data_IF_382381834654
#
_entry.id   IF_382381834654
#
_cell.length_a   1.000
_cell.length_b   1.000
_cell.length_c   1.000
_cell.angle_alpha   90.00
_cell.angle_beta   90.00
_cell.angle_gamma   90.00
#
_symmetry.space_group_name_H-M   'P 1'
#
loop_
_entity.id
_entity.type
_entity.pdbx_description
1 polymer ?
#
# COMPACT_ATOMS: atom_id res chain seq x y z
N UNK A 1 46.59 47.54 11.90
CA UNK A 1 45.17 47.59 12.49
C UNK A 1 44.09 47.91 11.50
N UNK A 2 44.39 48.47 10.13
CA UNK A 2 43.31 48.78 9.40
C UNK A 2 43.05 47.67 8.11
N UNK A 3 43.78 46.88 7.71
CA UNK A 3 44.26 46.64 6.59
C UNK A 3 43.32 44.79 6.86
N UNK A 4 42.66 44.36 7.73
CA UNK A 4 42.05 42.95 7.99
C UNK A 4 41.10 43.68 8.03
N UNK A 5 40.00 44.74 8.44
CA UNK A 5 38.66 45.01 8.95
C UNK A 5 38.26 45.77 7.36
N UNK A 6 39.04 46.16 6.84
CA UNK A 6 39.28 47.40 5.46
C UNK A 6 39.20 45.72 4.19
N UNK A 7 39.34 44.55 4.43
CA UNK A 7 39.82 43.06 3.32
C UNK A 7 38.12 42.82 3.91
N UNK A 8 37.63 42.34 5.26
CA UNK A 8 35.95 41.99 5.28
C UNK A 8 35.07 42.61 5.01
N UNK A 9 35.09 44.11 4.69
CA UNK A 9 34.25 45.37 4.53
C UNK A 9 33.91 45.12 2.95
N UNK A 10 35.20 44.80 2.36
CA UNK A 10 35.35 44.77 0.59
C UNK A 10 34.66 43.44 0.31
N UNK A 11 34.55 42.39 1.27
CA UNK A 11 34.07 41.32 0.77
C UNK A 11 32.87 41.11 0.73
N UNK A 12 32.24 41.88 2.08
CA UNK A 12 30.95 41.85 2.02
C UNK A 12 30.24 42.80 1.08
N UNK A 13 30.30 43.47 1.01
CA UNK A 13 30.09 44.63 -0.03
C UNK A 13 29.85 44.11 -1.75
N UNK A 14 31.20 43.08 -2.01
CA UNK A 14 31.45 41.96 -3.01
C UNK A 14 30.12 41.10 -3.10
N UNK A 15 29.92 40.46 -1.69
CA UNK A 15 28.85 39.09 -1.91
C UNK A 15 27.33 39.53 -1.62
N UNK A 16 27.31 41.09 -0.94
CA UNK A 16 25.76 41.36 -0.90
C UNK A 16 25.18 41.71 -2.33
N UNK A 17 26.65 42.27 -3.09
CA UNK A 17 25.98 42.81 -4.64
C UNK A 17 26.00 41.30 -5.61
N UNK A 18 26.72 40.07 -5.50
CA UNK A 18 26.32 38.96 -5.60
C UNK A 18 24.86 38.39 -5.47
N UNK A 19 24.62 38.42 -4.72
CA UNK A 19 23.14 38.22 -4.02
C UNK A 19 22.34 38.94 -4.57
N UNK A 20 22.30 39.70 -4.72
CA UNK A 20 21.59 40.69 -5.33
C UNK A 20 21.37 40.56 -6.59
N UNK A 21 22.16 40.15 -7.83
CA UNK A 21 22.40 40.21 -8.88
C UNK A 21 21.83 38.66 -9.50
N UNK A 22 21.32 38.06 -8.66
CA UNK A 22 20.91 36.48 -8.38
C UNK A 22 19.42 36.32 -9.44
N UNK A 23 19.52 35.35 -9.99
CA UNK A 23 18.13 35.01 -10.77
C UNK A 23 17.60 33.37 -10.44
N UNK A 24 18.44 32.81 -9.80
CA UNK A 24 18.23 30.86 -10.05
C UNK A 24 18.47 30.77 -8.79
N UNK A 25 17.60 29.93 -7.92
CA UNK A 25 18.21 28.84 -6.89
C UNK A 25 19.96 28.37 -7.17
N UNK A 26 20.27 27.62 -8.24
CA UNK A 26 20.96 27.33 -8.13
C UNK A 26 22.22 27.94 -7.88
N UNK A 27 21.94 29.49 -8.57
CA UNK A 27 23.47 30.24 -8.13
C UNK A 27 23.39 30.42 -7.11
N UNK A 28 22.38 31.44 -6.18
CA UNK A 28 22.11 31.12 -4.87
C UNK A 28 22.89 30.27 -3.95
N UNK A 29 22.67 28.61 -4.44
CA UNK A 29 23.11 27.96 -3.20
C UNK A 29 24.62 27.81 -3.85
N UNK A 30 25.12 27.71 -4.83
CA UNK A 30 27.11 28.21 -5.21
C UNK A 30 27.32 28.97 -4.22
N UNK A 31 27.01 30.88 -4.32
CA UNK A 31 27.35 31.69 -3.33
C UNK A 31 27.14 31.04 -1.80
N UNK A 32 25.98 30.66 -1.27
CA UNK A 32 26.15 30.28 -0.23
C UNK A 32 27.50 29.00 -0.07
N UNK A 33 27.58 27.77 -0.90
CA UNK A 33 28.86 27.16 -0.70
C UNK A 33 29.86 28.03 -0.55
N UNK A 34 30.58 28.53 -1.55
CA UNK A 34 31.12 29.71 -1.96
C UNK A 34 31.56 30.39 -0.48
N UNK A 35 30.64 30.57 -0.21
CA UNK A 35 30.73 31.88 1.41
C UNK A 35 30.82 30.81 2.31
N UNK A 36 29.99 30.06 2.67
CA UNK A 36 29.17 29.43 4.03
C UNK A 36 29.89 28.18 4.01
N UNK A 37 30.11 27.46 3.19
CA UNK A 37 30.66 25.85 3.09
C UNK A 37 31.96 25.99 3.89
N UNK A 38 32.13 24.17 3.96
CA UNK A 38 33.34 23.67 4.63
C UNK A 38 34.54 24.63 4.51
N UNK A 39 34.27 25.17 3.13
CA UNK A 39 35.57 25.74 2.32
C UNK A 39 35.72 27.38 2.48
N UNK A 40 34.11 27.75 2.25
CA UNK A 40 34.10 28.92 2.09
C UNK A 40 34.79 29.90 2.81
N UNK A 41 34.82 31.39 2.17
CA UNK A 41 35.22 32.46 2.72
C UNK A 41 35.23 32.78 4.17
N UNK A 42 34.07 33.11 4.42
CA UNK A 42 33.82 32.94 5.81
C UNK A 42 34.29 32.02 6.78
N UNK A 43 34.34 30.81 6.60
CA UNK A 43 34.08 29.84 7.38
C UNK A 43 36.37 29.58 7.49
N UNK A 44 36.89 29.98 6.33
CA UNK A 44 38.48 30.32 6.40
C UNK A 44 38.65 31.42 7.40
N UNK A 45 38.37 32.45 7.06
CA UNK A 45 38.12 33.33 8.58
C UNK A 45 37.87 33.47 9.66
N UNK A 46 36.54 32.88 9.89
CA UNK A 46 36.24 31.75 11.45
C UNK A 46 37.91 30.99 12.25
N UNK A 47 38.34 30.24 10.85
CA UNK A 47 39.56 29.14 11.53
C UNK A 47 40.85 30.06 11.49
N UNK A 48 41.10 31.06 10.56
CA UNK A 48 42.16 32.02 11.11
C UNK A 48 42.18 32.58 12.25
N UNK A 49 40.75 32.84 13.04
CA UNK A 49 41.02 33.49 14.34
C UNK A 49 41.74 32.80 15.23
N UNK A 50 42.14 31.74 15.24
CA UNK A 50 43.19 30.95 16.10
C UNK A 50 44.65 31.19 16.28
N UNK A 51 45.20 31.70 14.86
CA UNK A 51 46.48 32.29 14.53
C UNK A 51 46.42 34.10 14.94
N UNK A 52 45.44 34.49 16.00
CA UNK A 52 45.51 36.02 16.15
C UNK A 52 45.64 36.01 17.84
N UNK A 53 46.30 36.87 18.10
CA UNK A 53 46.94 37.31 19.51
C UNK A 53 45.36 37.38 20.30
N UNK A 54 45.31 37.02 21.88
CA UNK A 54 44.07 36.98 22.89
C UNK A 54 43.19 38.17 22.61
N UNK A 55 43.31 39.64 22.09
CA UNK A 55 43.00 40.50 22.35
C UNK A 55 42.48 40.88 21.58
N UNK A 56 42.84 40.79 20.24
CA UNK A 56 42.07 40.90 18.70
C UNK A 56 40.93 39.92 18.43
N UNK A 57 41.04 38.80 18.97
CA UNK A 57 40.65 37.55 18.69
C UNK A 57 38.73 37.35 18.91
N UNK A 58 38.75 38.40 20.33
CA UNK A 58 37.14 39.11 20.35
C UNK A 58 36.50 39.71 19.41
N UNK A 59 37.01 40.83 19.34
CA UNK A 59 36.52 41.51 18.67
C UNK A 59 36.22 41.49 17.22
N UNK A 60 37.21 40.69 16.54
CA UNK A 60 37.13 39.65 15.10
C UNK A 60 35.74 38.63 15.30
N UNK A 61 36.24 38.02 15.84
CA UNK A 61 35.44 36.34 15.61
C UNK A 61 33.99 37.52 16.00
N UNK A 62 33.60 38.44 17.10
CA UNK A 62 31.86 39.15 16.82
C UNK A 62 31.79 39.45 15.60
N UNK A 63 32.86 40.14 14.74
CA UNK A 63 32.70 40.70 13.60
C UNK A 63 32.48 39.64 12.36
N UNK A 64 33.07 38.32 12.63
CA UNK A 64 32.88 37.67 11.58
C UNK A 64 31.78 36.64 11.35
N UNK A 65 31.82 36.65 12.95
CA UNK A 65 29.99 36.11 13.15
C UNK A 65 29.20 36.51 13.06
N UNK A 66 28.79 38.32 13.31
CA UNK A 66 27.66 39.52 12.54
C UNK A 66 27.63 39.30 10.85
N UNK A 67 29.40 39.44 10.19
CA UNK A 67 29.22 39.25 9.14
C UNK A 67 28.79 37.53 8.13
N UNK A 68 29.01 36.81 9.07
CA UNK A 68 27.89 35.15 8.65
C UNK A 68 26.28 35.61 8.99
N UNK A 69 26.11 36.06 10.42
CA UNK A 69 24.59 36.03 9.99
C UNK A 69 24.39 36.76 9.27
N UNK A 70 24.49 38.35 8.93
CA UNK A 70 24.08 39.07 7.94
C UNK A 70 24.18 38.16 6.54
N UNK A 71 24.83 37.54 5.92
CA UNK A 71 24.95 37.10 4.90
C UNK A 71 23.84 35.48 4.65
N UNK A 72 23.77 34.84 6.08
CA UNK A 72 22.46 34.12 6.08
C UNK A 72 21.69 34.98 5.74
N UNK A 73 21.14 35.61 6.83
CA UNK A 73 19.54 36.32 6.53
C UNK A 73 19.38 37.16 5.21
N UNK A 74 20.59 37.51 5.09
CA UNK A 74 20.36 38.30 2.50
C UNK A 74 20.59 36.94 1.98
N UNK A 75 20.72 36.03 2.04
CA UNK A 75 20.67 34.48 1.66
C UNK A 75 19.20 33.80 1.53
N UNK A 76 18.89 34.05 2.85
CA UNK A 76 17.25 33.03 3.15
C UNK A 76 16.02 34.49 2.70
N UNK A 77 16.46 35.78 2.81
CA UNK A 77 15.44 36.34 1.96
C UNK A 77 15.54 36.48 0.09
N UNK A 78 16.49 36.23 -0.41
CA UNK A 78 17.18 36.34 -1.74
C UNK A 78 16.21 35.18 -2.03
N UNK A 79 16.44 33.97 -1.21
CA UNK A 79 15.74 32.60 -1.59
C UNK A 79 14.62 32.56 -1.71
N UNK A 80 13.83 33.29 -0.55
CA UNK A 80 12.37 33.47 -0.51
C UNK A 80 11.66 34.45 -1.46
N UNK A 81 12.40 35.80 -1.76
CA UNK A 81 11.42 36.16 -3.16
C UNK A 81 11.93 35.49 -4.33
N UNK A 82 13.00 34.61 -4.60
CA UNK A 82 13.08 34.24 -5.76
C UNK A 82 12.42 32.33 -5.92
N UNK A 83 12.23 32.47 -4.92
CA UNK A 83 10.79 31.11 -4.55
C UNK A 83 9.01 31.57 -4.64
N UNK A 84 9.21 32.95 -4.15
CA UNK A 84 8.06 33.72 -4.57
C UNK A 84 7.90 33.94 -5.49
N UNK A 85 8.27 34.57 -6.37
CA UNK A 85 8.85 34.79 -8.21
C UNK A 85 8.25 33.78 -8.80
N UNK A 86 8.88 32.51 -8.58
CA UNK A 86 8.50 31.36 -9.21
C UNK A 86 7.37 30.55 -9.16
N UNK A 87 6.72 30.82 -7.83
CA UNK A 87 5.02 30.62 -7.68
C UNK A 87 4.15 31.68 -8.78
N UNK A 88 4.70 32.48 -8.47
CA UNK A 88 3.51 33.85 -9.11
C UNK A 88 3.96 33.83 -10.80
N UNK A 89 5.14 33.15 -11.05
CA UNK A 89 5.26 33.12 -12.50
C UNK A 89 4.61 31.63 -12.78
N UNK A 90 4.31 30.28 -12.08
CA UNK A 90 3.80 29.48 -12.56
C UNK A 90 2.73 29.64 -12.64
N UNK A 91 1.93 30.40 -11.06
CA UNK A 91 0.19 31.08 -11.42
C UNK A 91 0.17 31.97 -12.43
N UNK A 92 0.72 32.66 -13.23
CA UNK A 92 0.19 33.37 -14.01
C UNK A 92 0.42 32.70 -15.23
N UNK A 93 1.14 31.41 -15.63
CA UNK A 93 1.01 30.90 -16.39
C UNK A 93 0.04 29.97 -16.90
N UNK A 94 -0.30 29.43 -15.39
CA UNK A 94 -1.90 28.75 -15.04
C UNK A 94 -3.14 29.39 -15.83
N UNK A 95 -3.16 29.62 -16.86
CA UNK A 95 -4.66 30.26 -17.19
C UNK A 95 -5.47 29.19 -17.21
N UNK A 96 -6.37 29.49 -16.37
CA UNK A 96 -7.72 28.49 -16.23
C UNK A 96 -8.81 29.10 -16.87
N UNK A 97 -9.30 29.06 -18.09
CA UNK A 97 -10.50 29.57 -18.62
C UNK A 97 -11.61 29.48 -18.21
N UNK A 98 -11.91 30.60 -16.81
CA UNK A 98 -13.30 30.10 -16.00
C UNK A 98 -14.43 30.52 -17.00
N UNK A 99 -14.29 30.48 -18.14
CA UNK A 99 -15.83 30.33 -18.70
C UNK A 99 -15.79 29.67 -19.46
N UNK A 100 -15.35 28.46 -19.29
CA UNK A 100 -15.36 27.12 -19.85
C UNK A 100 -16.69 26.12 -18.75
N UNK A 101 -17.37 25.85 -19.06
CA UNK A 101 -18.62 25.42 -18.42
C UNK A 101 -17.83 24.25 -17.36
N UNK A 102 -18.24 24.29 -15.81
CA UNK A 102 -17.94 23.60 -15.16
C UNK A 102 -18.35 22.13 -15.50
N UNK A 103 -19.18 21.74 -16.27
CA UNK A 103 -19.51 20.12 -16.45
C UNK A 103 -19.02 19.81 -17.82
N UNK A 104 -18.49 19.11 -18.14
CA UNK A 104 -18.44 18.12 -19.41
C UNK A 104 -19.68 17.47 -19.96
N UNK A 105 -20.03 18.78 -20.57
CA UNK A 105 -21.38 18.08 -21.34
C UNK A 105 -21.16 16.57 -22.10
N UNK A 106 -20.01 16.21 -22.15
CA UNK A 106 -19.40 14.96 -22.33
C UNK A 106 -20.32 13.80 -21.73
N UNK A 107 -21.31 13.34 -21.42
CA UNK A 107 -22.06 12.34 -20.86
C UNK A 107 -20.70 11.32 -20.62
N UNK A 108 -20.27 11.39 -19.88
CA UNK A 108 -18.88 10.19 -19.28
C UNK A 108 -19.99 9.03 -19.02
N UNK A 109 -19.69 8.18 -19.86
CA UNK A 109 -20.39 6.90 -19.56
C UNK A 109 -19.56 6.24 -17.66
N UNK A 110 -20.31 5.61 -17.02
CA UNK A 110 -19.85 5.12 -16.10
C UNK A 110 -18.52 4.47 -16.44
N UNK A 111 -17.75 4.26 -15.44
CA UNK A 111 -16.42 3.57 -14.61
C UNK A 111 -17.04 2.46 -13.97
N UNK A 112 -16.37 1.32 -14.26
CA UNK A 112 -16.50 0.27 -13.32
C UNK A 112 -15.24 0.13 -12.50
N UNK A 113 -15.41 0.09 -11.21
CA UNK A 113 -14.70 0.26 -10.44
C UNK A 113 -13.65 -1.17 -10.20
N UNK A 114 -12.19 -0.93 -10.12
CA UNK A 114 -11.17 -1.84 -10.12
C UNK A 114 -11.26 -2.67 -9.58
N UNK A 115 -11.86 -2.79 -8.04
CA UNK A 115 -12.52 -4.31 -7.03
C UNK A 115 -13.09 -4.62 -7.92
N UNK A 116 -14.31 -4.00 -8.32
CA UNK A 116 -15.20 -5.19 -9.00
C UNK A 116 -14.85 -5.46 -10.51
N UNK A 117 -13.53 -5.12 -11.47
CA UNK A 117 -12.95 -5.59 -12.55
C UNK A 117 -12.44 -6.88 -11.90
N UNK A 118 -11.35 -6.68 -10.88
CA UNK A 118 -10.07 -7.49 -10.41
C UNK A 118 -11.69 -8.85 -9.69
N UNK A 119 -12.41 -8.27 -8.88
CA UNK A 119 -13.25 -9.50 -8.31
C UNK A 119 -14.03 -10.55 -9.86
N UNK A 120 -14.69 -9.49 -10.60
CA UNK A 120 -14.83 -10.73 -12.14
C UNK A 120 -14.10 -11.08 -12.94
N UNK A 121 -12.59 -11.01 -13.08
CA UNK A 121 -11.59 -11.24 -13.63
C UNK A 121 -10.94 -12.70 -12.68
N UNK A 122 -10.76 -12.78 -11.28
CA UNK A 122 -10.63 -13.70 -10.49
C UNK A 122 -12.33 -14.69 -10.43
N UNK A 123 -13.06 -14.80 -10.56
CA UNK A 123 -14.25 -15.62 -11.04
C UNK A 123 -14.25 -15.71 -12.24
N UNK A 124 -13.89 -15.43 -13.14
CA UNK A 124 -13.68 -16.11 -14.12
C UNK A 124 -12.57 -17.10 -14.70
N UNK A 125 -11.31 -16.41 -14.01
CA UNK A 125 -10.36 -17.17 -13.97
C UNK A 125 -10.65 -18.57 -13.20
N UNK A 126 -11.50 -18.75 -11.97
CA UNK A 126 -11.88 -20.03 -11.38
C UNK A 126 -13.21 -20.78 -11.98
N UNK A 127 -13.59 -20.17 -12.39
CA UNK A 127 -15.05 -20.65 -13.49
C UNK A 127 -14.33 -21.48 -14.66
N UNK A 128 -13.40 -20.94 -15.20
CA UNK A 128 -12.46 -22.18 -16.24
C UNK A 128 -12.17 -22.97 -15.33
N UNK A 129 -11.44 -23.58 -14.66
CA UNK A 129 -11.24 -24.65 -13.53
C UNK A 129 -11.92 -25.17 -13.22
N UNK A 130 -13.48 -24.80 -13.21
CA UNK A 130 -14.15 -25.68 -12.75
C UNK A 130 -14.91 -25.12 -11.33
N UNK A 131 -14.49 -23.98 -11.27
CA UNK A 131 -15.11 -23.55 -9.70
C UNK A 131 -16.42 -23.17 -9.90
N UNK A 132 -17.26 -23.36 -8.84
CA UNK A 132 -18.52 -22.87 -8.74
C UNK A 132 -18.76 -21.24 -7.68
N UNK A 133 -19.65 -20.33 -7.93
CA UNK A 133 -19.50 -19.34 -7.23
C UNK A 133 -20.78 -19.83 -6.22
N UNK A 134 -20.19 -19.47 -4.32
CA UNK A 134 -20.86 -19.91 -3.40
C UNK A 134 -21.05 -18.04 -2.53
N UNK A 135 -22.33 -17.90 -2.13
CA UNK A 135 -22.57 -16.53 -1.77
C UNK A 135 -23.08 -17.28 -0.07
N UNK A 136 -22.87 -15.53 0.65
CA UNK A 136 -23.71 -15.98 2.54
C UNK A 136 -23.54 -14.67 3.10
N UNK A 137 -24.11 -14.97 4.09
CA UNK A 137 -24.30 -13.41 4.45
C UNK A 137 -23.19 -12.79 5.15
N UNK A 138 -22.98 -11.40 5.52
CA UNK A 138 -22.50 -10.72 6.06
C UNK A 138 -22.08 -10.97 6.99
N UNK A 139 -23.33 -10.85 7.96
CA UNK A 139 -23.90 -11.33 9.29
C UNK A 139 -23.79 -12.44 9.42
N UNK A 140 -23.09 -12.97 10.40
CA UNK A 140 -22.48 -14.46 10.55
C UNK A 140 -23.08 -14.20 12.20
N UNK A 141 -22.63 -15.74 12.69
CA UNK A 141 -23.21 -16.59 13.99
C UNK A 141 -21.48 -17.08 14.41
N UNK A 142 -21.03 -16.86 15.84
CA UNK A 142 -19.90 -17.66 15.68
C UNK A 142 -19.51 -18.66 15.03
N UNK A 143 -20.97 -19.84 15.90
CA UNK A 143 -21.00 -21.07 14.64
C UNK A 143 -20.25 -21.02 13.78
N UNK A 144 -20.70 -20.50 12.48
CA UNK A 144 -20.09 -20.75 11.63
C UNK A 144 -19.07 -19.86 10.94
N UNK A 145 -18.40 -18.53 11.71
CA UNK A 145 -17.31 -17.69 11.79
C UNK A 145 -15.98 -18.19 12.80
N UNK A 146 -16.24 -19.02 13.25
CA UNK A 146 -14.98 -19.40 14.33
C UNK A 146 -15.48 -21.14 14.81
N UNK A 147 -16.52 -21.37 15.28
CA UNK A 147 -16.95 -22.90 16.05
C UNK A 147 -16.23 -24.14 14.65
N UNK A 148 -17.37 -23.40 13.60
CA UNK A 148 -17.13 -24.62 13.18
C UNK A 148 -15.37 -24.68 11.92
N UNK A 149 -14.63 -23.85 11.91
CA UNK A 149 -13.51 -23.54 11.36
C UNK A 149 -12.36 -24.06 12.55
N UNK A 150 -12.99 -24.65 13.37
CA UNK A 150 -11.87 -25.04 14.42
C UNK A 150 -10.78 -23.73 15.13
N UNK A 151 -11.97 -22.57 15.42
CA UNK A 151 -11.01 -21.53 15.90
C UNK A 151 -11.34 -21.49 17.32
N UNK A 152 -10.63 -21.50 18.17
CA UNK A 152 -10.56 -21.69 19.56
C UNK A 152 -11.44 -20.36 20.45
N UNK A 153 -11.92 -20.54 22.03
CA UNK A 153 -12.66 -19.28 22.25
C UNK A 153 -11.59 -18.16 22.59
N UNK A 154 -10.10 -18.76 23.48
CA UNK A 154 -9.14 -18.11 23.37
C UNK A 154 -8.14 -17.66 22.13
N UNK A 155 -8.95 -17.64 21.19
CA UNK A 155 -8.47 -17.21 19.76
C UNK A 155 -7.79 -15.82 19.69
N UNK A 156 -6.97 -15.06 19.34
CA UNK A 156 -7.48 -13.36 19.33
C UNK A 156 -8.35 -13.09 18.58
N UNK A 157 -8.25 -13.15 17.12
CA UNK A 157 -9.57 -13.11 16.43
C UNK A 157 -10.95 -12.92 16.93
N UNK A 158 -11.36 -13.54 17.81
CA UNK A 158 -12.57 -13.88 18.59
C UNK A 158 -12.90 -12.22 19.19
N UNK A 159 -11.40 -11.58 19.85
CA UNK A 159 -11.83 -10.17 20.79
C UNK A 159 -12.35 -9.21 19.65
N UNK A 160 -13.07 -8.18 20.62
CA UNK A 160 -13.81 -7.36 20.43
C UNK A 160 -12.74 -6.01 19.76
N UNK A 161 -11.84 -6.40 20.10
CA UNK A 161 -10.55 -5.10 19.50
C UNK A 161 -10.56 -5.73 17.24
N UNK A 162 -10.94 -7.00 17.08
CA UNK A 162 -10.59 -7.67 16.25
C UNK A 162 -11.79 -7.99 15.15
N UNK A 163 -12.96 -7.89 15.87
CA UNK A 163 -13.89 -8.18 15.57
C UNK A 163 -15.51 -7.55 15.70
N UNK A 164 -15.95 -6.94 14.70
CA UNK A 164 -17.44 -6.06 15.31
C UNK A 164 -18.53 -7.00 15.12
N UNK A 165 -18.52 -7.25 16.80
CA UNK A 165 -20.20 -7.86 17.17
C UNK A 165 -21.17 -6.58 17.19
N UNK A 166 -21.89 -7.35 16.81
CA UNK A 166 -23.58 -6.91 16.82
C UNK A 166 -24.60 -7.44 17.92
N UNK A 167 -25.08 -6.39 18.67
CA UNK A 167 -26.42 -6.94 19.23
C UNK A 167 -27.29 -7.96 19.31
N UNK A 168 -27.35 -8.93 19.64
CA UNK A 168 -28.54 -10.10 19.35
C UNK A 168 -29.52 -9.78 20.01
N UNK A 169 -31.08 -9.65 19.22
CA UNK A 169 -32.11 -9.43 19.88
C UNK A 169 -32.75 -10.66 20.75
N UNK A 170 -31.99 -12.15 20.72
CA UNK A 170 -32.73 -13.30 21.16
C UNK A 170 -31.29 -13.84 22.15
N UNK A 171 -30.28 -12.69 23.16
CA UNK A 171 -29.21 -13.04 23.40
C UNK A 171 -28.06 -13.65 22.53
N UNK A 172 -28.34 -14.51 21.87
CA UNK A 172 -27.01 -14.85 20.42
C UNK A 172 -26.51 -13.79 20.11
N UNK A 173 -25.18 -13.54 20.53
CA UNK A 173 -24.24 -12.72 19.77
C UNK A 173 -24.07 -12.93 18.11
N UNK A 174 -24.38 -11.83 17.45
CA UNK A 174 -24.14 -11.83 16.19
C UNK A 174 -22.84 -11.08 15.90
N UNK A 175 -22.10 -11.28 14.53
CA UNK A 175 -20.98 -10.68 14.40
C UNK A 175 -20.36 -10.06 12.83
N UNK A 176 -20.39 -9.28 12.03
CA UNK A 176 -19.74 -8.81 10.59
C UNK A 176 -18.72 -9.71 10.22
N UNK A 177 -18.31 -10.97 9.36
CA UNK A 177 -17.92 -12.05 9.52
C UNK A 177 -16.27 -11.49 9.19
N UNK A 178 -15.29 -11.96 9.63
CA UNK A 178 -13.57 -11.47 9.65
C UNK A 178 -13.15 -12.05 8.27
N UNK A 179 -13.79 -13.16 8.06
CA UNK A 179 -13.94 -13.68 6.17
C UNK A 179 -14.78 -14.54 5.87
N UNK A 180 -14.10 -14.86 4.52
CA UNK A 180 -15.48 -15.43 3.72
C UNK A 180 -15.29 -17.39 3.74
N UNK A 181 -14.58 -17.73 5.25
CA UNK A 181 -15.08 -19.01 5.37
C UNK A 181 -15.96 -19.58 5.91
N UNK A 182 -17.26 -18.90 6.28
CA UNK A 182 -18.36 -19.24 6.62
C UNK A 182 -19.01 -19.64 5.54
N UNK A 183 -19.06 -19.37 4.26
CA UNK A 183 -20.01 -19.51 2.94
C UNK A 183 -19.07 -21.36 3.02
N UNK A 184 -18.07 -21.77 3.21
CA UNK A 184 -17.43 -22.80 3.40
C UNK A 184 -18.05 -23.94 4.23
N UNK A 185 -18.27 -23.28 4.66
CA UNK A 185 -18.79 -24.28 6.17
C UNK A 185 -20.13 -24.08 5.41
N UNK A 186 -21.03 -23.21 5.19
CA UNK A 186 -22.63 -23.35 4.95
C UNK A 186 -22.50 -24.14 3.38
N UNK A 187 -21.68 -24.61 2.52
CA UNK A 187 -21.90 -25.33 1.40
C UNK A 187 -21.39 -26.62 1.91
N UNK A 188 -20.56 -26.64 2.57
CA UNK A 188 -20.30 -28.13 3.42
C UNK A 188 -21.20 -28.72 4.16
N UNK A 189 -22.22 -28.09 4.50
CA UNK A 189 -23.43 -28.15 5.18
C UNK A 189 -24.75 -28.80 4.69
N UNK A 190 -24.55 -28.28 2.92
CA UNK A 190 -25.46 -28.21 2.26
C UNK A 190 -25.37 -29.62 0.78
N UNK A 191 -23.95 -29.61 1.00
CA UNK A 191 -23.79 -30.13 -0.30
C UNK A 191 -22.74 -31.29 -0.24
N UNK A 192 -23.00 -32.46 -0.64
CA UNK A 192 -22.04 -33.58 -0.63
C UNK A 192 -21.20 -33.31 -1.29
N UNK A 193 -19.65 -33.61 -1.48
CA UNK A 193 -18.72 -34.11 -2.49
C UNK A 193 -19.10 -35.09 -3.49
N UNK A 194 -18.08 -34.39 -4.48
CA UNK A 194 -17.23 -33.17 -4.82
C UNK A 194 -17.63 -31.79 -4.73
N UNK A 195 -17.06 -30.95 -3.68
CA UNK A 195 -17.06 -29.77 -3.82
C UNK A 195 -16.07 -28.83 -4.33
N UNK A 196 -16.42 -27.95 -5.19
CA UNK A 196 -15.32 -27.02 -5.83
C UNK A 196 -15.68 -25.81 -6.08
N UNK A 197 -15.81 -24.70 -5.33
CA UNK A 197 -16.40 -23.55 -4.76
C UNK A 197 -15.26 -22.33 -4.65
N UNK A 198 -15.44 -20.79 -5.01
CA UNK A 198 -15.13 -19.60 -4.26
C UNK A 198 -16.12 -19.08 -3.90
N UNK A 199 -15.79 -18.20 -2.95
CA UNK A 199 -16.47 -17.58 -1.68
C UNK A 199 -16.00 -16.15 -1.86
N UNK A 200 -16.49 -15.58 -3.02
CA UNK A 200 -15.94 -14.11 -3.38
C UNK A 200 -16.97 -13.19 -2.31
N UNK A 201 -16.46 -11.87 -1.41
CA UNK A 201 -17.14 -11.06 -0.40
C UNK A 201 -16.72 -10.35 0.09
N UNK A 202 -17.56 -9.47 1.12
CA UNK A 202 -16.74 -8.19 2.23
C UNK A 202 -16.41 -8.96 2.97
N UNK A 203 -15.52 -8.21 3.86
CA UNK A 203 -15.05 -8.96 5.06
C UNK A 203 -14.76 -7.80 5.97
N UNK A 204 -15.00 -7.90 7.47
CA UNK A 204 -14.74 -7.06 8.16
C UNK A 204 -14.10 -7.06 9.38
N UNK A 205 -12.85 -6.38 9.87
CA UNK A 205 -11.74 -6.14 11.00
C UNK A 205 -11.44 -5.01 11.55
N UNK A 206 -11.82 -4.94 12.89
CA UNK A 206 -11.19 -3.61 13.40
C UNK A 206 -10.03 -3.02 13.04
N UNK A 207 -9.61 -2.56 12.17
CA UNK A 207 -8.38 -2.51 11.73
C UNK A 207 -8.25 -1.54 10.55
N UNK A 208 -7.55 -0.47 11.09
CA UNK A 208 -7.32 0.56 10.16
C UNK A 208 -6.20 1.34 9.71
N UNK A 209 -4.81 1.04 8.73
CA UNK A 209 -3.69 1.45 8.05
C UNK A 209 -3.56 1.97 6.74
N UNK A 210 -2.76 2.10 6.22
CA UNK A 210 -2.23 2.32 4.41
C UNK A 210 -2.52 1.01 3.79
N UNK A 211 -2.76 -0.07 4.76
CA UNK A 211 -2.50 -0.96 4.18
C UNK A 211 -3.88 -2.20 4.55
N UNK A 212 -4.67 -1.53 5.25
CA UNK A 212 -5.96 -2.63 6.38
C UNK A 212 -6.80 -1.04 6.23
N UNK A 213 -7.94 -1.40 6.26
CA UNK A 213 -9.36 -0.91 5.89
C UNK A 213 -10.45 -1.96 7.33
N UNK A 214 -11.32 -1.37 7.65
CA UNK A 214 -12.26 -1.82 8.58
C UNK A 214 -13.54 -2.83 7.92
N UNK A 215 -13.30 -2.75 6.61
CA UNK A 215 -14.06 -3.34 5.31
C UNK A 215 -12.98 -3.57 4.39
N UNK A 216 -12.87 -4.91 4.13
CA UNK A 216 -12.33 -5.17 2.64
C UNK A 216 -12.70 -6.32 1.36
N UNK A 217 -12.50 -6.68 0.57
CA UNK A 217 -13.32 -7.77 0.02
C UNK A 217 -11.74 -8.89 -0.26
N UNK A 218 -12.48 -10.25 0.04
CA UNK A 218 -12.00 -11.57 -0.11
C UNK A 218 -12.25 -12.32 -1.06
N UNK A 219 -11.63 -13.56 -1.67
CA UNK A 219 -11.93 -14.68 -2.38
C UNK A 219 -11.37 -15.62 -1.38
N UNK A 220 -12.39 -16.44 -1.10
CA UNK A 220 -11.27 -18.02 -0.61
C UNK A 220 -12.10 -19.13 -1.76
N UNK A 221 -11.06 -19.91 -1.83
CA UNK A 221 -11.52 -21.12 -2.46
C UNK A 221 -11.63 -22.42 -1.93
N UNK A 222 -12.60 -23.67 -1.54
CA UNK A 222 -12.41 -24.54 -1.51
C UNK A 222 -12.62 -26.01 -2.51
N UNK A 223 -11.87 -26.94 -1.95
CA UNK A 223 -11.88 -28.26 -2.87
C UNK A 223 -12.27 -28.98 -1.45
N UNK A 224 -13.65 -30.15 -2.07
CA UNK A 224 -13.50 -31.19 -1.23
C UNK A 224 -13.69 -32.35 -2.16
N UNK A 225 -12.51 -33.34 -1.73
CA UNK A 225 -12.89 -34.29 -2.80
C UNK A 225 -12.18 -35.61 -1.92
N UNK A 226 -12.18 -37.02 -2.48
CA UNK A 226 -11.42 -38.43 -2.19
C UNK A 226 -9.70 -38.11 -2.45
N UNK A 227 -9.62 -37.50 -3.48
CA UNK A 227 -8.30 -37.37 -3.74
C UNK A 227 -7.75 -36.18 -3.33
N UNK A 228 -8.12 -35.33 -3.01
CA UNK A 228 -7.82 -33.59 -2.94
C UNK A 228 -6.14 -34.07 -2.11
N UNK A 229 -5.38 -33.12 -2.59
CA UNK A 229 -4.13 -33.16 -2.22
C UNK A 229 -3.17 -32.24 -2.31
N UNK A 230 -2.03 -32.21 -1.65
CA UNK A 230 -1.06 -30.65 -1.91
C UNK A 230 -0.89 -30.69 -2.96
N UNK A 231 -0.50 -31.32 -4.09
CA UNK A 231 -0.21 -30.93 -5.32
C UNK A 231 -1.10 -30.35 -6.48
N UNK A 232 -2.25 -30.78 -6.36
CA UNK A 232 -3.32 -30.36 -7.04
C UNK A 232 -3.64 -29.04 -6.65
N UNK A 233 -3.39 -28.58 -4.70
CA UNK A 233 -3.80 -27.19 -4.23
C UNK A 233 -2.67 -26.32 -5.09
N UNK A 234 -1.06 -26.82 -4.67
CA UNK A 234 0.35 -25.95 -5.29
C UNK A 234 -0.12 -25.61 -7.14
N UNK A 235 -0.78 -26.63 -7.91
CA UNK A 235 -1.47 -26.67 -9.31
C UNK A 235 -1.93 -25.93 -9.57
N UNK A 236 -3.50 -26.14 -9.17
CA UNK A 236 -4.19 -24.63 -8.71
C UNK A 236 -4.09 -22.96 -8.63
N UNK A 237 -2.84 -23.03 -7.68
CA UNK A 237 -2.48 -21.47 -7.11
C UNK A 237 -1.48 -21.04 -8.21
N UNK A 238 -0.56 -21.83 -8.69
CA UNK A 238 -0.10 -21.51 -9.93
C UNK A 238 -0.46 -21.07 -11.43
N UNK A 239 -1.71 -21.89 -12.02
CA UNK A 239 -2.09 -21.39 -12.58
C UNK A 239 -3.15 -20.02 -12.72
N UNK A 240 -3.92 -20.12 -11.72
CA UNK A 240 -4.31 -18.65 -11.26
C UNK A 240 -3.33 -17.84 -10.77
N UNK A 241 -2.42 -17.82 -10.52
CA UNK A 241 -1.23 -16.15 -10.47
C UNK A 241 -0.94 -16.31 -11.80
N UNK A 242 -0.90 -17.08 -12.55
CA UNK A 242 -0.10 -16.88 -14.13
C UNK A 242 -1.95 -16.19 -14.94
N UNK A 243 -2.63 -16.67 -15.09
CA UNK A 243 -3.92 -16.50 -15.89
C UNK A 243 -3.88 -14.51 -15.27
N UNK A 244 -3.68 -14.69 -14.15
CA UNK A 244 -4.53 -13.23 -13.26
C UNK A 244 -2.76 -11.98 -13.66
N UNK A 245 -1.82 -12.46 -13.65
CA UNK A 245 -1.02 -11.60 -13.55
C UNK A 245 -0.01 -11.64 -15.38
N UNK A 246 -1.30 -12.33 -16.05
CA UNK A 246 -0.87 -12.72 -17.73
C UNK A 246 0.77 -12.70 -17.71
N UNK A 247 1.38 -13.83 -17.20
CA UNK A 247 2.55 -14.70 -17.44
C UNK A 247 2.75 -15.99 -17.66
N UNK A 248 3.89 -16.48 -18.53
CA UNK A 248 3.75 -17.65 -18.58
C UNK A 248 4.26 -18.53 -17.28
N UNK A 249 5.20 -17.86 -16.88
CA UNK A 249 5.99 -18.62 -15.73
C UNK A 249 5.83 -17.99 -14.53
N UNK A 250 5.66 -18.33 -13.40
CA UNK A 250 5.89 -17.82 -12.45
C UNK A 250 6.45 -18.62 -11.16
N UNK A 251 7.39 -18.08 -10.54
CA UNK A 251 8.18 -18.21 -9.41
C UNK A 251 7.71 -18.84 -8.12
N UNK A 252 6.98 -19.66 -7.49
CA UNK A 252 6.16 -19.53 -6.22
C UNK A 252 6.99 -20.32 -5.26
N UNK A 253 6.83 -19.76 -4.22
CA UNK A 253 7.18 -20.92 -2.66
C UNK A 253 6.03 -20.99 -1.93
N UNK A 254 6.13 -21.71 -1.36
CA UNK A 254 5.14 -22.21 -0.20
C UNK A 254 5.87 -22.40 1.27
N UNK A 255 5.50 -21.42 2.04
CA UNK A 255 6.01 -21.15 3.49
C UNK A 255 5.04 -21.91 4.50
N UNK A 256 5.47 -22.84 5.34
CA UNK A 256 4.50 -23.17 6.73
C UNK A 256 4.27 -22.02 7.61
N UNK A 257 2.93 -22.29 7.54
CA UNK A 257 2.44 -21.11 8.39
C UNK A 257 1.19 -22.30 9.74
N UNK A 258 0.49 -21.99 10.09
CA UNK A 258 0.01 -21.84 11.03
C UNK A 258 -1.43 -20.76 10.85
N UNK A 259 -3.02 -21.60 10.27
CA UNK A 259 -4.02 -21.63 10.49
C UNK A 259 -4.83 -22.98 11.37
N UNK A 260 -5.87 -22.09 11.80
CA UNK A 260 -7.02 -23.38 12.97
C UNK A 260 -7.63 -24.82 12.45
N UNK A 261 -7.80 -24.19 10.84
CA UNK A 261 -8.70 -24.88 10.14
C UNK A 261 -8.38 -25.57 8.71
N UNK A 262 -6.86 -24.96 8.96
CA UNK A 262 -5.67 -26.10 8.08
C UNK A 262 -4.45 -26.86 8.60
N UNK A 263 -4.30 -28.09 7.84
CA UNK A 263 -3.13 -28.76 8.30
C UNK A 263 -2.97 -29.86 7.30
N UNK A 264 -1.30 -29.04 6.58
CA UNK A 264 -0.76 -28.18 6.66
C UNK A 264 -1.11 -26.87 6.16
N UNK A 265 -0.98 -25.71 6.81
CA UNK A 265 -1.06 -24.77 6.60
C UNK A 265 0.43 -23.93 5.78
N UNK A 266 0.07 -23.18 4.59
CA UNK A 266 0.81 -22.41 3.94
C UNK A 266 0.53 -21.07 3.64
N UNK A 267 1.51 -20.49 3.73
CA UNK A 267 1.77 -18.92 3.35
C UNK A 267 2.49 -19.10 1.95
N UNK A 268 1.32 -18.14 0.59
CA UNK A 268 2.16 -18.45 -0.42
C UNK A 268 2.46 -17.10 -1.15
N UNK A 269 3.73 -17.27 -1.29
CA UNK A 269 4.67 -16.01 -1.79
C UNK A 269 5.35 -16.62 -3.16
N UNK A 270 5.00 -15.47 -4.15
CA UNK A 270 5.41 -14.89 -5.49
C UNK A 270 6.78 -14.72 -5.44
N UNK A 271 7.70 -14.93 -6.46
CA UNK A 271 8.46 -13.79 -7.13
C UNK A 271 8.46 -12.78 -7.41
N UNK A 272 9.33 -11.48 -7.38
CA UNK A 272 8.52 -10.53 -8.00
C UNK A 272 10.44 -9.22 -7.45
N UNK A 273 10.22 -8.11 -9.07
CA UNK A 273 11.08 -7.19 -8.38
C UNK A 273 10.65 -5.71 -8.41
N UNK A 274 11.02 -5.17 -7.91
CA UNK A 274 10.90 -3.56 -7.71
C UNK A 274 11.81 -2.96 -8.72
N UNK A 275 11.37 -2.16 -9.98
CA UNK A 275 11.92 -1.31 -10.76
C UNK A 275 11.36 0.00 -10.34
N UNK A 276 11.76 0.50 -9.91
CA UNK A 276 12.19 2.28 -9.53
C UNK A 276 10.07 2.67 -8.87
N UNK A 277 9.56 2.18 -10.00
CA UNK A 277 7.53 2.63 -9.22
C UNK A 277 6.90 1.50 -9.65
N UNK A 278 7.74 0.10 -10.52
CA UNK A 278 6.71 -1.07 -10.56
C UNK A 278 7.42 -1.74 -10.23
N UNK A 279 6.10 -2.68 -9.81
CA UNK A 279 6.64 -4.17 -9.02
C UNK A 279 6.42 -5.26 -10.48
N UNK A 280 7.26 -5.58 -10.91
CA UNK A 280 7.27 -6.79 -11.85
C UNK A 280 7.14 -7.79 -11.17
N UNK A 281 6.07 -9.03 -11.39
CA UNK A 281 5.82 -10.15 -10.60
C UNK A 281 5.98 -11.55 -11.69
N UNK A 282 6.42 -12.33 -10.98
CA UNK A 282 6.83 -13.66 -11.52
C UNK A 282 7.92 -13.83 -11.65
N UNK A 283 9.45 -12.52 -11.95
CA UNK A 283 10.22 -12.76 -11.74
C UNK A 283 11.16 -12.35 -11.19
N UNK A 284 12.88 -12.45 -10.39
CA UNK A 284 13.24 -11.58 -9.66
C UNK A 284 13.70 -12.29 -8.98
N UNK A 285 14.24 -11.40 -7.23
CA UNK A 285 14.75 -12.19 -6.11
C UNK A 285 14.08 -12.05 -5.15
N UNK A 286 13.21 -10.87 -5.08
CA UNK A 286 12.42 -10.43 -4.10
C UNK A 286 10.88 -11.79 -4.04
N UNK A 287 10.82 -11.41 -2.39
CA UNK A 287 9.42 -12.11 -2.29
C UNK A 287 8.04 -11.42 -1.82
N UNK A 288 7.12 -11.81 -2.60
CA UNK A 288 5.62 -11.24 -2.22
C UNK A 288 4.66 -12.45 -1.37
N UNK A 289 4.62 -12.19 -0.43
CA UNK A 289 3.41 -12.70 0.19
C UNK A 289 1.76 -12.42 -0.14
N UNK A 290 1.24 -13.81 -0.66
CA UNK A 290 -0.27 -12.59 -1.81
C UNK A 290 -1.20 -13.66 -1.52
N UNK A 291 -1.22 -15.07 -0.40
CA UNK A 291 -2.41 -15.44 -0.44
C UNK A 291 -2.10 -16.58 0.82
N UNK A 292 -2.88 -17.15 2.09
CA UNK A 292 -2.70 -18.63 2.51
C UNK A 292 -3.91 -19.66 2.12
N UNK A 293 -3.30 -20.56 2.36
CA UNK A 293 -3.71 -21.90 1.92
C UNK A 293 -3.51 -22.91 2.93
N UNK A 294 -3.72 -24.08 2.43
CA UNK A 294 -3.67 -25.49 3.21
C UNK A 294 -4.85 -26.34 3.03
N UNK A 295 -4.17 -27.82 3.19
CA UNK A 295 -5.38 -28.83 3.61
C UNK A 295 -6.29 -28.56 4.28
N UNK A 296 -7.81 -28.94 4.13
CA UNK A 296 -9.01 -28.54 5.12
C UNK A 296 -7.93 -29.45 6.56
N UNK A 297 -8.60 -28.83 7.56
CA UNK A 297 -8.07 -29.30 9.32
C UNK A 297 -8.86 -30.50 9.12
N UNK A 298 -9.06 -31.77 9.36
CA UNK A 298 -9.91 -33.13 9.71
C UNK A 298 -10.86 -32.73 10.90
N UNK A 299 -10.89 -31.93 11.78
CA UNK A 299 -11.78 -31.37 12.76
C UNK A 299 -12.31 -30.63 12.20
N UNK A 300 -12.28 -29.67 10.80
CA UNK A 300 -13.26 -28.68 9.95
C UNK A 300 -14.47 -29.74 9.46
N UNK A 301 -13.77 -31.28 8.97
CA UNK A 301 -14.71 -31.88 8.46
C UNK A 301 -15.80 -32.65 8.96
N UNK A 302 -15.39 -33.34 10.12
CA UNK A 302 -15.99 -33.51 11.14
C UNK A 302 -17.00 -32.35 11.72
N UNK A 303 -16.60 -31.29 11.95
CA UNK A 303 -17.77 -30.14 12.36
C UNK A 303 -18.74 -30.07 11.46
N UNK A 304 -18.97 -30.29 10.21
CA UNK A 304 -20.29 -30.69 9.04
C UNK A 304 -20.50 -31.70 8.91
N UNK A 305 -20.23 -32.87 9.47
CA UNK A 305 -20.68 -34.44 9.39
C UNK A 305 -20.41 -34.62 8.19
N UNK A 306 -18.94 -34.65 7.56
CA UNK A 306 -18.19 -34.94 6.50
C UNK A 306 -17.03 -35.98 7.35
N UNK A 307 -17.20 -37.27 6.47
CA UNK A 307 -16.16 -37.98 7.19
C UNK A 307 -14.47 -38.26 6.52
N UNK A 308 -13.64 -37.43 7.75
CA UNK A 308 -12.41 -37.55 7.04
C UNK A 308 -11.14 -38.66 6.65
N UNK A 309 -11.88 -39.79 7.03
CA UNK A 309 -11.48 -40.80 6.11
C UNK A 309 -11.37 -40.98 4.76
N UNK A 310 -13.04 -40.47 4.08
CA UNK A 310 -13.04 -40.80 2.65
C UNK A 310 -13.09 -39.37 2.06
N UNK A 311 -13.08 -38.14 2.60
CA UNK A 311 -13.12 -36.82 2.05
C UNK A 311 -11.38 -36.47 2.65
N UNK A 312 -11.04 -35.41 1.56
CA UNK A 312 -9.88 -34.68 1.94
C UNK A 312 -10.44 -33.46 1.39
N UNK A 313 -9.65 -31.98 1.52
CA UNK A 313 -9.85 -31.20 0.99
C UNK A 313 -8.71 -29.75 1.16
N UNK A 314 -8.77 -28.86 0.23
CA UNK A 314 -7.60 -27.81 0.58
C UNK A 314 -8.07 -26.70 0.05
N UNK A 315 -8.24 -25.70 0.99
CA UNK A 315 -8.51 -24.30 1.04
C UNK A 315 -7.41 -23.31 0.46
N UNK A 316 -7.95 -21.85 0.07
CA UNK A 316 -7.35 -20.95 0.16
C UNK A 316 -7.90 -19.41 -0.02
N UNK A 317 -7.33 -18.00 0.49
CA UNK A 317 -7.91 -17.15 0.43
C UNK A 317 -6.88 -15.63 0.14
N UNK A 318 -7.47 -15.43 -0.15
CA UNK A 318 -6.64 -14.15 -0.98
C UNK A 318 -7.88 -12.40 -0.85
N UNK A 319 -6.92 -11.57 -0.29
CA UNK A 319 -7.56 -10.07 -0.49
C UNK A 319 -7.76 -9.65 -2.02
N UNK A 320 -8.43 -9.08 -2.14
CA UNK A 320 -8.77 -8.94 -3.48
C UNK A 320 -8.30 -7.15 -3.85
N UNK A 321 -8.33 -6.57 -2.93
CA UNK A 321 -7.99 -5.43 -2.70
C UNK A 321 -6.42 -5.13 -2.96
N UNK A 322 -6.14 -6.26 -1.90
CA UNK A 322 -4.45 -5.98 -2.28
C UNK A 322 -4.32 -6.84 -3.58
N UNK A 323 -4.68 -7.82 -4.10
CA UNK A 323 -4.43 -8.00 -5.57
C UNK A 323 -4.73 -7.38 -6.82
N UNK A 324 -5.47 -6.15 -6.71
CA UNK A 324 -5.53 -4.88 -7.16
C UNK A 324 -4.79 -3.77 -7.11
N UNK A 325 -4.47 -3.65 -5.80
CA UNK A 325 -3.62 -3.07 -5.87
C UNK A 325 -1.81 -3.16 -6.50
N UNK A 326 -1.93 -4.56 -6.48
CA UNK A 326 -0.43 -5.09 -7.23
C UNK A 326 -0.55 -5.25 -8.29
N UNK A 327 -2.12 -5.63 -9.56
CA UNK A 327 -2.03 -5.22 -10.57
C UNK A 327 -1.58 -4.43 -11.16
N UNK A 328 -2.54 -3.32 -10.44
CA UNK A 328 -2.54 -1.68 -11.11
C UNK A 328 -1.40 -0.94 -10.38
N UNK A 329 -0.83 -1.39 -9.76
CA UNK A 329 0.48 -0.43 -9.41
C UNK A 329 -0.14 0.67 -8.23
N UNK A 330 -0.96 0.17 -6.99
CA UNK A 330 -1.70 1.34 -6.48
C UNK A 330 -1.13 1.44 -5.14
N UNK A 331 -0.62 2.44 -4.58
CA UNK A 331 0.22 2.16 -3.26
C UNK A 331 -0.95 2.47 -2.41
N UNK A 332 -2.04 3.05 -1.99
CA UNK A 332 -2.76 3.17 -0.93
C UNK A 332 -4.30 2.47 -1.00
N UNK A 333 -4.41 1.76 -0.17
CA UNK A 333 -5.56 0.82 -0.28
C UNK A 333 -7.14 1.91 0.05
N UNK A 334 -6.53 2.75 0.82
CA UNK A 334 -8.03 3.81 1.34
C UNK A 334 -8.60 4.17 0.08
N UNK A 335 -7.46 4.71 -1.23
CA UNK A 335 -8.46 5.59 -2.55
C UNK A 335 -9.60 4.76 -3.24
N UNK A 336 -9.80 3.29 -2.62
CA UNK A 336 -10.58 2.13 -3.00
C UNK A 336 -11.79 2.75 -2.70
N UNK A 337 -11.58 3.49 -1.12
CA UNK A 337 -12.73 3.84 -0.30
C UNK A 337 -13.33 5.60 -0.10
N UNK A 338 -12.38 6.22 -0.70
CA UNK A 338 -12.41 7.45 -0.73
C UNK A 338 -13.67 8.24 -1.75
N UNK A 339 -14.32 7.59 -2.36
CA UNK A 339 -14.60 8.20 -3.68
C UNK A 339 -14.88 9.56 -4.39
N UNK A 340 -13.51 9.59 -4.63
CA UNK A 340 -13.16 10.42 -5.57
C UNK A 340 -12.75 10.03 -6.86
N UNK A 341 -13.70 11.03 -8.08
CA UNK A 341 -14.42 10.69 -9.28
C UNK A 341 -13.07 10.67 -10.20
N UNK A 342 -12.33 11.66 -9.57
CA UNK A 342 -10.61 11.60 -10.61
C UNK A 342 -10.08 10.63 -10.44
N UNK A 343 -9.74 10.13 -9.21
CA UNK A 343 -8.97 8.87 -8.68
C UNK A 343 -10.29 7.44 -10.06
N UNK A 344 -11.32 7.76 -9.88
CA UNK A 344 -12.13 6.72 -10.79
C UNK A 344 -12.08 6.68 -11.89
N UNK A 345 -12.01 8.38 -12.32
CA UNK A 345 -11.32 8.29 -14.39
C UNK A 345 -10.49 7.91 -14.07
N UNK A 346 -9.37 7.98 -13.63
CA UNK A 346 -8.00 7.22 -13.87
C UNK A 346 -7.88 5.96 -13.95
N UNK A 347 -8.41 4.90 -12.80
CA UNK A 347 -8.06 3.77 -12.39
C UNK A 347 -9.08 2.82 -12.84
N UNK A 348 -10.82 3.42 -13.03
CA UNK A 348 -11.70 2.69 -13.43
C UNK A 348 -11.88 2.27 -15.27
N UNK A 349 -12.42 1.17 -15.22
CA UNK A 349 -12.63 0.54 -16.53
C UNK A 349 -14.09 1.34 -17.30
N UNK A 350 -14.23 0.94 -18.44
CA UNK A 350 -15.11 1.07 -19.51
C UNK A 350 -15.84 -0.44 -19.29
N UNK A 351 -17.13 0.20 -19.21
CA UNK A 351 -17.55 -1.33 -19.44
C UNK A 351 -17.40 -1.87 -20.70
N UNK A 352 -17.10 -1.61 -21.83
CA UNK A 352 -16.56 -2.43 -23.17
C UNK A 352 -15.08 -2.18 -23.42
N UNK A 353 -14.35 -1.82 -22.24
CA UNK A 353 -13.02 -2.07 -22.64
C UNK A 353 -12.61 -3.87 -22.38
N UNK A 354 -13.01 -4.43 -23.69
CA UNK A 354 -12.81 -5.42 -23.39
C UNK A 354 -11.53 -6.26 -24.26
#
# INVERSE_FOLDING_TARGET
QDSSSAASDVYKRQLLKEINDIKSLDQLDNIRVSALGKKGAITSLLKNISSQTIEVRKDFGEQVNALKRQITDEIEICKSALQQAEITKKISQDVIDVTLPLTNTNLENGKIHPISQVTEEIIEIFSDMGFNIAEGPDIEDEHHNFNSLNIPESHPARQMVDTFYLPGKDGNSRLLRTHTSPVQIRTMMREEPPIRIIAPGRTYRSDSDQTHTPMFHQVEGLVIDQDANMGQLKWCLEEFCKAFFEVENIKMRLRPSYFPFTEPSLEVDIACQKDKNRLIVGEGSDWLEVLGSGMVHPQVLRNVNLDPSKYKGFAFGLGIDRWAMLKYGMTDLRSFFDSDLRWLRHYGFRALDI
#
